data_IF_092749521342
#
_entry.id   IF_092749521342
#
_cell.length_a   1.000
_cell.length_b   1.000
_cell.length_c   1.000
_cell.angle_alpha   90.00
_cell.angle_beta   90.00
_cell.angle_gamma   90.00
#
_symmetry.space_group_name_H-M   'P 1'
#
loop_
_entity.id
_entity.type
_entity.pdbx_description
1 polymer ?
#
# COMPACT_ATOMS: atom_id res chain seq x y z
N UNK A 1 -12.75 -6.03 -41.87
CA UNK A 1 -12.59 -5.18 -40.84
C UNK A 1 -12.49 -6.56 -39.30
N UNK A 2 -11.85 -7.07 -38.62
CA UNK A 2 -11.87 -8.13 -37.62
C UNK A 2 -12.69 -7.00 -36.35
N UNK A 3 -13.44 -7.54 -35.97
CA UNK A 3 -14.23 -6.95 -34.62
C UNK A 3 -13.15 -7.36 -33.55
N UNK A 4 -12.45 -6.38 -32.91
CA UNK A 4 -11.80 -6.38 -32.01
C UNK A 4 -12.49 -6.99 -30.31
N UNK A 5 -12.92 -8.27 -30.71
CA UNK A 5 -13.45 -9.10 -29.02
C UNK A 5 -13.06 -8.22 -27.88
N UNK A 6 -13.84 -7.18 -26.99
CA UNK A 6 -13.40 -6.68 -26.25
C UNK A 6 -13.31 -7.87 -24.78
N UNK A 7 -12.33 -8.41 -24.11
CA UNK A 7 -12.30 -9.49 -23.13
C UNK A 7 -13.37 -9.34 -22.34
N UNK A 8 -13.55 -10.49 -21.79
CA UNK A 8 -14.96 -10.49 -21.34
C UNK A 8 -14.69 -9.64 -19.48
N UNK A 9 -15.63 -9.07 -18.98
CA UNK A 9 -15.14 -8.31 -17.69
C UNK A 9 -14.79 -9.53 -16.81
N UNK A 10 -14.97 -10.79 -16.60
CA UNK A 10 -14.64 -11.85 -16.20
C UNK A 10 -12.64 -12.30 -16.43
N UNK A 11 -12.90 -11.94 -17.57
CA UNK A 11 -11.46 -12.40 -17.48
C UNK A 11 -10.37 -11.26 -17.61
N UNK A 12 -10.48 -10.28 -17.45
CA UNK A 12 -9.99 -8.91 -16.89
C UNK A 12 -10.02 -8.98 -15.66
N UNK A 13 -11.04 -9.24 -14.86
CA UNK A 13 -11.46 -10.04 -13.07
C UNK A 13 -9.80 -10.75 -13.10
N UNK A 14 -10.34 -11.45 -13.88
CA UNK A 14 -9.46 -13.06 -13.38
C UNK A 14 -7.67 -12.43 -13.17
N UNK A 15 -7.32 -11.50 -14.25
CA UNK A 15 -6.04 -11.62 -14.54
C UNK A 15 -5.91 -10.66 -13.77
N UNK A 16 -6.59 -9.37 -12.86
CA UNK A 16 -6.50 -8.49 -11.52
C UNK A 16 -5.97 -9.81 -10.93
N UNK A 17 -6.86 -10.36 -10.46
CA UNK A 17 -6.75 -11.23 -9.07
C UNK A 17 -5.18 -12.10 -9.28
N UNK A 18 -5.05 -12.63 -10.69
CA UNK A 18 -3.63 -13.31 -10.73
C UNK A 18 -2.37 -12.20 -10.62
N UNK A 19 -2.11 -11.23 -10.94
CA UNK A 19 -1.77 -10.22 -10.74
C UNK A 19 -1.63 -9.41 -8.91
N UNK A 20 -2.50 -9.57 -8.30
CA UNK A 20 -1.93 -9.74 -6.93
C UNK A 20 -1.92 -10.78 -5.83
N UNK A 21 -2.38 -11.79 -6.49
CA UNK A 21 -1.50 -13.01 -5.23
C UNK A 21 -0.49 -12.90 -6.76
N UNK A 22 0.24 -12.96 -7.27
CA UNK A 22 1.27 -12.61 -7.54
C UNK A 22 2.59 -11.82 -6.74
N UNK A 23 1.44 -10.79 -6.77
CA UNK A 23 2.17 -9.10 -5.81
C UNK A 23 2.42 -9.74 -4.45
N UNK A 24 1.02 -10.10 -4.28
CA UNK A 24 1.38 -10.31 -2.10
C UNK A 24 2.31 -11.73 -2.17
N UNK A 25 2.35 -13.01 -3.01
CA UNK A 25 3.43 -14.04 -2.79
C UNK A 25 4.84 -13.01 -2.79
N UNK A 26 4.87 -12.28 -4.09
CA UNK A 26 6.54 -11.51 -3.81
C UNK A 26 6.91 -10.64 -2.98
N UNK A 27 5.74 -9.74 -2.05
CA UNK A 27 5.62 -8.99 -1.13
C UNK A 27 5.76 -9.81 0.17
N UNK A 28 5.29 -11.13 0.38
CA UNK A 28 5.64 -11.76 1.81
C UNK A 28 7.20 -12.28 1.70
N UNK A 29 7.49 -12.80 0.72
CA UNK A 29 8.51 -13.10 0.28
C UNK A 29 9.96 -12.40 0.33
N UNK A 30 9.85 -10.71 -0.49
CA UNK A 30 10.62 -9.70 0.00
C UNK A 30 10.75 -9.66 1.84
N UNK A 31 9.51 -9.08 2.46
CA UNK A 31 9.48 -8.68 3.97
C UNK A 31 10.00 -9.99 4.59
N UNK A 32 9.65 -11.32 4.43
CA UNK A 32 10.36 -12.35 5.37
C UNK A 32 11.81 -12.78 4.73
N UNK A 33 11.98 -12.24 3.48
CA UNK A 33 13.86 -12.45 3.12
C UNK A 33 14.85 -11.49 4.32
N UNK A 34 13.91 -10.49 4.25
CA UNK A 34 14.54 -9.08 4.83
C UNK A 34 14.44 -9.32 6.20
N UNK A 35 13.67 -9.77 7.00
CA UNK A 35 13.59 -9.98 8.34
C UNK A 35 14.59 -11.34 8.62
N UNK A 36 14.66 -12.58 7.73
CA UNK A 36 15.51 -13.95 7.93
C UNK A 36 17.00 -13.04 7.65
N UNK A 37 17.20 -11.50 6.33
CA UNK A 37 18.39 -11.48 6.96
C UNK A 37 18.91 -10.43 7.69
N UNK A 38 17.89 -9.78 8.48
CA UNK A 38 17.70 -9.11 9.51
C UNK A 38 18.40 -9.78 10.85
N UNK A 39 17.87 -10.81 10.96
CA UNK A 39 17.90 -11.72 12.50
C UNK A 39 19.46 -11.84 12.36
N UNK A 40 20.10 -12.36 10.75
CA UNK A 40 21.78 -13.17 10.84
C UNK A 40 22.95 -12.07 10.65
N UNK A 41 22.60 -10.51 10.44
CA UNK A 41 23.74 -9.29 9.94
C UNK A 41 22.40 -8.34 10.47
N UNK A 42 23.62 -7.00 10.68
CA UNK A 42 23.28 -5.94 11.42
C UNK A 42 22.55 -5.65 9.96
N UNK A 43 21.65 -5.11 9.70
CA UNK A 43 20.44 -4.65 8.56
C UNK A 43 21.29 -3.01 8.75
N UNK A 44 21.52 -2.90 7.04
CA UNK A 44 21.34 -1.29 6.97
C UNK A 44 20.51 -0.64 6.96
N UNK A 45 19.44 0.39 7.74
CA UNK A 45 18.62 1.14 7.78
C UNK A 45 18.21 1.33 6.18
N UNK A 46 19.47 1.76 5.20
CA UNK A 46 19.13 2.18 3.74
C UNK A 46 18.36 0.84 3.37
N UNK A 47 18.84 0.19 3.57
CA UNK A 47 18.44 -1.27 2.87
C UNK A 47 16.62 -1.77 3.50
N UNK A 48 16.42 -1.06 4.26
CA UNK A 48 15.41 -1.39 4.85
C UNK A 48 14.49 0.21 3.72
N UNK A 49 14.54 1.26 4.06
CA UNK A 49 13.96 2.31 3.60
C UNK A 49 13.83 1.87 2.13
N UNK A 50 14.65 1.39 1.50
CA UNK A 50 14.62 1.10 -0.12
C UNK A 50 13.79 -0.05 -0.29
N UNK A 51 13.89 -1.27 0.35
CA UNK A 51 12.59 -2.06 -0.31
C UNK A 51 11.60 -1.88 0.21
N UNK A 52 10.86 -1.21 1.72
CA UNK A 52 9.68 -0.81 2.21
C UNK A 52 9.13 0.19 1.04
N UNK A 53 10.53 1.17 0.76
CA UNK A 53 9.85 2.02 -0.39
C UNK A 53 9.61 1.51 -1.85
N UNK A 54 10.06 0.61 -2.18
CA UNK A 54 9.36 0.00 -3.49
C UNK A 54 8.64 -0.90 -3.13
N UNK A 55 8.17 -1.32 -1.56
CA UNK A 55 6.91 -2.10 -1.49
C UNK A 55 6.16 -1.24 -1.95
N UNK A 56 5.45 -0.10 -0.97
CA UNK A 56 5.00 0.99 -1.22
C UNK A 56 4.37 1.24 -2.53
N UNK A 57 5.45 1.99 -2.91
CA UNK A 57 5.31 2.11 -4.42
C UNK A 57 4.36 1.32 -5.53
N UNK A 58 4.81 0.02 -5.67
CA UNK A 58 4.33 -1.22 -6.42
C UNK A 58 3.33 -1.36 -5.30
N UNK A 59 2.49 -1.16 -4.25
CA UNK A 59 0.70 -1.56 -4.22
C UNK A 59 0.51 -0.68 -4.09
N UNK A 60 0.74 0.77 -4.10
CA UNK A 60 -0.33 1.83 -4.82
C UNK A 60 -0.37 1.88 -6.27
N UNK A 61 0.62 1.28 -6.90
CA UNK A 61 0.21 0.73 -8.47
C UNK A 61 -0.48 -0.01 -8.95
N UNK A 62 -0.79 -0.91 -7.90
CA UNK A 62 -1.91 -2.44 -7.93
C UNK A 62 -3.17 -2.01 -7.41
N UNK A 63 -3.17 -1.28 -6.43
CA UNK A 63 -4.29 -0.49 -6.09
C UNK A 63 -4.96 0.49 -7.06
N UNK A 64 -4.38 1.23 -7.24
CA UNK A 64 -4.58 2.24 -9.11
C UNK A 64 -5.09 1.30 -9.98
N UNK A 65 -4.63 0.25 -10.25
CA UNK A 65 -5.27 -0.55 -11.39
C UNK A 65 -6.58 -1.15 -10.76
N UNK A 66 -6.81 -1.84 -9.90
CA UNK A 66 -7.74 -1.86 -9.30
C UNK A 66 -8.76 -1.09 -9.32
N UNK A 67 -8.68 0.31 -9.16
CA UNK A 67 -9.44 0.85 -9.33
C UNK A 67 -10.43 1.82 -10.24
N UNK A 68 -9.56 1.20 -11.51
CA UNK A 68 -10.08 1.53 -12.76
C UNK A 68 -10.81 0.64 -13.54
N UNK A 69 -11.71 -0.24 -12.55
CA UNK A 69 -12.27 -1.67 -12.85
C UNK A 69 -13.39 -1.18 -12.57
N UNK A 70 -13.85 -0.36 -11.23
CA UNK A 70 -14.73 -0.05 -10.72
C UNK A 70 -16.08 0.53 -11.30
N UNK A 71 -16.24 0.89 -12.72
CA UNK A 71 -16.71 2.00 -12.75
C UNK A 71 -18.75 2.06 -12.97
N UNK A 72 -18.93 2.42 -12.18
CA UNK A 72 -20.18 3.40 -11.85
C UNK A 72 -20.53 4.78 -11.72
N UNK A 73 -20.74 5.76 -12.28
CA UNK A 73 -20.01 7.28 -12.50
C UNK A 73 -20.33 8.60 -11.65
N UNK A 74 -21.81 8.06 -10.72
CA UNK A 74 -21.67 8.71 -9.78
C UNK A 74 -21.48 8.51 -8.22
N UNK A 75 -21.25 7.43 -7.72
CA UNK A 75 -20.77 6.91 -6.91
C UNK A 75 -19.40 6.73 -6.55
N UNK A 76 -18.97 6.87 -8.41
CA UNK A 76 -17.27 6.43 -8.08
C UNK A 76 -16.56 7.65 -7.47
N UNK A 77 -17.14 9.18 -7.61
CA UNK A 77 -15.98 9.79 -6.85
C UNK A 77 -15.78 9.79 -5.90
N UNK A 78 -16.58 9.81 -4.71
CA UNK A 78 -16.97 9.22 -3.32
C UNK A 78 -16.33 7.86 -3.18
N UNK A 79 -16.36 6.96 -3.71
CA UNK A 79 -15.65 6.03 -3.64
C UNK A 79 -13.99 5.75 -4.04
N UNK A 80 -14.15 6.51 -5.08
CA UNK A 80 -12.19 7.06 -5.44
C UNK A 80 -11.52 7.78 -4.57
N UNK A 81 -12.01 8.15 -4.12
CA UNK A 81 -11.72 9.17 -2.92
C UNK A 81 -11.53 8.69 -1.55
N UNK A 82 -12.54 8.00 -0.92
CA UNK A 82 -12.49 7.17 0.01
C UNK A 82 -11.48 6.06 0.05
N UNK A 83 -11.39 5.21 -1.26
CA UNK A 83 -10.61 3.82 -1.75
C UNK A 83 -8.95 5.20 -1.58
N UNK A 84 -8.64 6.11 -2.10
CA UNK A 84 -7.18 6.79 -1.55
C UNK A 84 -7.11 7.49 -0.16
N UNK A 85 -8.58 7.26 0.68
CA UNK A 85 -7.76 7.09 1.92
C UNK A 85 -7.50 5.92 2.67
N UNK A 86 -8.52 5.04 2.26
CA UNK A 86 -7.60 3.42 2.45
C UNK A 86 -6.77 3.53 2.45
N UNK A 87 -5.91 3.25 0.68
CA UNK A 87 -4.73 3.03 0.28
C UNK A 87 -3.83 4.03 1.39
N UNK A 88 -4.28 5.30 1.44
CA UNK A 88 -2.68 5.77 2.03
C UNK A 88 -2.61 5.64 3.73
N UNK A 89 -4.20 5.47 4.47
CA UNK A 89 -4.35 5.22 5.70
C UNK A 89 -3.75 3.43 5.92
N UNK A 90 -3.87 2.52 5.08
CA UNK A 90 -3.46 1.01 5.38
C UNK A 90 -1.95 1.44 5.17
N UNK A 91 -1.50 2.09 4.15
CA UNK A 91 0.06 2.20 3.49
C UNK A 91 0.81 2.90 5.00
N UNK A 92 0.40 3.51 5.34
CA UNK A 92 1.04 4.38 6.70
C UNK A 92 1.08 3.35 8.09
N UNK A 93 0.02 2.81 8.19
CA UNK A 93 -0.22 1.90 9.15
C UNK A 93 1.45 0.59 9.08
N UNK A 94 0.43 0.39 7.46
CA UNK A 94 1.41 -0.93 7.11
C UNK A 94 3.41 -0.37 7.62
N UNK A 95 3.26 0.37 7.29
CA UNK A 95 4.57 1.06 6.81
C UNK A 95 5.45 1.03 8.62
N UNK A 96 4.00 1.42 9.26
CA UNK A 96 4.80 1.96 10.97
C UNK A 96 4.53 0.23 11.71
N UNK A 97 3.86 -0.44 11.26
CA UNK A 97 3.97 -2.32 11.63
C UNK A 97 5.51 -2.14 11.42
N UNK A 98 5.27 -2.53 9.87
CA UNK A 98 6.61 -2.63 9.10
C UNK A 98 8.11 -2.19 10.44
N UNK A 99 8.06 -1.31 10.16
CA UNK A 99 8.93 -0.27 10.83
C UNK A 99 8.81 -0.79 12.18
N UNK A 100 7.63 -0.98 12.84
CA UNK A 100 7.91 -2.02 14.62
C UNK A 100 8.98 -3.06 14.91
N UNK A 101 8.47 -4.14 13.64
CA UNK A 101 8.81 -5.04 13.67
C UNK A 101 10.97 -5.24 13.39
N UNK A 102 10.56 -3.86 12.49
CA UNK A 102 12.32 -4.31 12.03
C UNK A 102 12.84 -3.63 13.08
N UNK A 103 12.34 -2.70 13.93
CA UNK A 103 13.23 -1.94 15.26
C UNK A 103 13.65 -3.46 16.36
N UNK A 104 12.18 -4.15 16.45
CA UNK A 104 12.50 -5.16 17.57
C UNK A 104 13.74 -6.28 17.12
N UNK A 105 13.92 -6.60 15.54
CA UNK A 105 14.49 -7.62 15.35
C UNK A 105 15.99 -7.05 15.55
N UNK A 106 16.39 -5.50 15.38
CA UNK A 106 17.69 -5.03 14.64
C UNK A 106 17.83 -4.90 16.37
N UNK A 107 16.97 -4.38 17.37
CA UNK A 107 17.02 -4.34 19.42
C UNK A 107 17.77 -5.95 19.46
N UNK A 108 17.25 -6.94 19.22
CA UNK A 108 17.16 -8.21 19.85
C UNK A 108 18.37 -9.06 19.49
N UNK A 109 18.88 -8.20 17.98
CA UNK A 109 20.40 -8.89 17.82
C UNK A 109 21.63 -8.35 18.72
N UNK A 110 21.30 -7.10 19.51
CA UNK A 110 22.24 -6.08 20.10
C UNK A 110 22.22 -6.40 21.66
N UNK A 111 21.48 -7.25 21.96
CA UNK A 111 21.66 -7.59 23.81
C UNK A 111 21.16 -6.57 24.59
N UNK A 112 20.52 -5.46 23.91
CA UNK A 112 19.57 -4.63 25.04
C UNK A 112 18.02 -5.64 25.15
N UNK A 113 17.63 -5.64 26.75
CA UNK A 113 16.16 -6.47 26.52
C UNK A 113 15.42 -5.00 25.85
N UNK A 114 14.92 -5.43 24.56
CA UNK A 114 13.63 -5.09 23.88
C UNK A 114 12.55 -5.19 24.42
N UNK A 115 12.09 -4.02 24.69
CA UNK A 115 10.66 -3.50 25.41
C UNK A 115 9.70 -3.74 24.30
N UNK A 116 8.32 -3.73 24.72
CA UNK A 116 7.38 -3.61 23.74
C UNK A 116 7.46 -2.89 22.66
N UNK A 117 7.63 -2.92 21.16
CA UNK A 117 8.38 -2.08 20.10
C UNK A 117 6.84 -0.64 20.37
N UNK A 118 7.60 0.72 20.47
CA UNK A 118 6.85 1.65 21.36
C UNK A 118 6.15 2.01 20.02
N UNK A 119 5.50 1.77 19.25
CA UNK A 119 4.57 2.43 18.65
C UNK A 119 3.57 3.25 18.68
N UNK A 120 3.45 4.91 19.26
CA UNK A 120 2.93 5.50 19.58
C UNK A 120 1.42 5.94 18.97
N UNK A 121 0.45 5.83 19.71
CA UNK A 121 -0.66 5.43 18.93
C UNK A 121 -1.35 6.87 18.00
N UNK A 122 -0.16 7.74 18.14
CA UNK A 122 -0.28 9.10 17.34
C UNK A 122 -0.10 8.64 15.87
N UNK A 123 1.04 8.14 15.69
CA UNK A 123 1.24 7.31 14.44
C UNK A 123 -0.32 7.17 13.55
N UNK A 124 -0.67 6.07 14.24
CA UNK A 124 -1.81 5.48 13.40
C UNK A 124 -2.90 6.52 13.22
N UNK A 125 -3.28 7.79 14.20
CA UNK A 125 -4.10 9.04 14.07
C UNK A 125 -2.81 9.60 12.35
N UNK A 126 -2.02 10.06 12.53
CA UNK A 126 -2.01 10.76 11.51
C UNK A 126 -1.86 10.15 10.16
N UNK A 127 -1.33 8.65 10.08
CA UNK A 127 -1.82 7.97 9.39
C UNK A 127 -3.16 8.42 8.49
N UNK A 128 -4.42 8.07 9.41
CA UNK A 128 -5.71 8.57 8.86
C UNK A 128 -5.79 9.74 8.78
N UNK A 129 -5.31 10.66 9.64
CA UNK A 129 -5.52 12.29 9.04
C UNK A 129 -4.93 12.27 7.69
N UNK A 130 -4.04 11.63 7.37
CA UNK A 130 -3.33 12.38 5.96
C UNK A 130 -3.96 11.09 4.59
N UNK A 131 -4.74 10.03 5.04
CA UNK A 131 -5.92 9.36 4.10
C UNK A 131 -6.78 10.41 4.21
N UNK A 132 -7.79 10.76 5.07
CA UNK A 132 -8.69 12.11 5.21
C UNK A 132 -8.62 13.28 4.07
N UNK A 133 -6.95 13.53 4.47
CA UNK A 133 -7.01 14.62 4.04
C UNK A 133 -6.59 14.42 2.07
N UNK A 134 -6.20 13.46 2.27
CA UNK A 134 -5.98 12.56 0.32
C UNK A 134 -7.51 12.50 0.02
N UNK A 135 -8.04 12.21 0.58
CA UNK A 135 -10.03 11.73 0.24
C UNK A 135 -10.04 13.38 -0.07
N UNK A 136 -10.24 14.28 0.70
CA UNK A 136 -10.54 15.43 0.61
C UNK A 136 -9.90 16.07 -0.90
N UNK A 137 -8.61 16.00 -0.90
CA UNK A 137 -7.87 16.70 -2.16
C UNK A 137 -8.59 15.93 -3.57
N UNK A 138 -8.31 14.50 -3.36
CA UNK A 138 -9.00 13.85 -4.77
C UNK A 138 -10.06 14.36 -4.92
N UNK A 139 -10.96 14.04 -3.87
CA UNK A 139 -12.63 14.33 -4.14
C UNK A 139 -12.88 16.11 -4.93
N UNK A 140 -11.78 17.05 -4.23
CA UNK A 140 -11.56 18.52 -5.07
C UNK A 140 -11.38 18.37 -6.23
N UNK A 141 -10.15 17.49 -6.65
CA UNK A 141 -9.65 17.18 -8.11
C UNK A 141 -10.71 16.52 -9.14
N UNK A 142 -11.27 15.70 -8.64
CA UNK A 142 -12.24 15.00 -9.34
C UNK A 142 -13.24 15.65 -9.78
N UNK A 143 -13.66 16.66 -8.66
CA UNK A 143 -14.89 17.59 -8.68
C UNK A 143 -14.53 18.56 -10.47
N UNK A 144 -12.86 19.44 -10.11
CA UNK A 144 -12.73 20.52 -10.77
C UNK A 144 -12.59 19.80 -12.40
N UNK A 145 -11.93 18.60 -12.27
CA UNK A 145 -11.87 17.77 -13.68
C UNK A 145 -13.16 17.61 -14.51
N UNK A 146 -13.82 17.34 -13.74
CA UNK A 146 -15.23 16.83 -14.41
C UNK A 146 -16.18 17.99 -14.75
N UNK A 147 -15.72 19.26 -14.10
CA UNK A 147 -16.41 20.66 -14.19
C UNK A 147 -15.81 21.24 -15.65
N UNK A 148 -15.01 20.72 -16.03
CA UNK A 148 -14.11 21.12 -17.29
C UNK A 148 -14.13 20.44 -18.46
N UNK A 149 -14.56 19.14 -18.19
CA UNK A 149 -15.44 18.10 -19.54
C UNK A 149 -16.46 18.67 -19.67
#
# INVERSE_FOLDING_TARGET
MSAVKKPSRDRQWTNVRRVEFIYVAVACALIIGLFVYASFRPTSDLVFWLVSGALLLVSLGIWGRQYQVLDERGKLRFLQSWAVSGVVTGSGLGWALLWGVYQDVKLSGSGETAGPPDLPFWFAYLSLVTGLVAMAFTNLYLRRRDARE
#
